data_IF_766741276296
#
_entry.id   IF_766741276296
#
_cell.length_a   1.000
_cell.length_b   1.000
_cell.length_c   1.000
_cell.angle_alpha   90.00
_cell.angle_beta   90.00
_cell.angle_gamma   90.00
#
_symmetry.space_group_name_H-M   'P 1'
#
loop_
_entity.id
_entity.type
_entity.pdbx_description
1 polymer ?
#
# COMPACT_ATOMS: atom_id res chain seq x y z
N UNK A 1 58.42 -1.88 81.54
CA UNK A 1 58.20 -0.97 80.32
C UNK A 1 58.27 -1.84 78.77
N UNK A 2 59.06 -2.60 78.33
CA UNK A 2 59.15 -3.70 76.83
C UNK A 2 57.50 -4.03 77.23
N UNK A 3 56.49 -4.55 77.81
CA UNK A 3 55.34 -5.22 77.25
C UNK A 3 54.00 -4.38 77.19
N UNK A 4 54.45 -2.56 77.43
CA UNK A 4 53.59 -1.64 77.56
C UNK A 4 53.63 -1.08 76.03
N UNK A 5 55.09 -1.27 75.88
CA UNK A 5 55.35 -0.96 73.89
C UNK A 5 55.18 -1.64 73.15
N UNK A 6 54.99 -3.11 73.34
CA UNK A 6 54.55 -4.49 72.05
C UNK A 6 53.08 -4.35 72.48
N UNK A 7 52.63 -4.12 73.76
CA UNK A 7 51.00 -3.88 73.32
C UNK A 7 50.66 -2.34 72.45
N UNK A 8 51.44 -1.50 72.86
CA UNK A 8 50.85 -0.47 72.33
C UNK A 8 51.18 -0.27 70.04
N UNK A 9 52.23 -1.13 70.37
CA UNK A 9 52.55 -1.54 68.88
C UNK A 9 51.69 -2.37 68.14
N UNK A 10 51.00 -3.52 68.57
CA UNK A 10 50.02 -4.72 67.99
C UNK A 10 48.63 -3.42 68.20
N UNK A 11 48.28 -3.04 68.58
CA UNK A 11 47.18 -1.68 69.06
C UNK A 11 47.47 -0.63 67.80
N UNK A 12 48.66 -0.28 67.55
CA UNK A 12 49.05 0.36 66.13
C UNK A 12 48.64 -0.05 65.42
N UNK A 13 49.07 -1.42 65.42
CA UNK A 13 48.87 -2.07 63.69
C UNK A 13 47.89 -2.82 63.64
N UNK A 14 47.13 -3.05 64.40
CA UNK A 14 45.60 -3.46 64.54
C UNK A 14 45.09 -2.58 63.80
N UNK A 15 44.97 -1.06 64.56
CA UNK A 15 44.28 0.32 63.59
C UNK A 15 44.18 0.62 62.29
N UNK A 16 46.39 0.80 62.00
CA UNK A 16 46.57 0.92 60.61
C UNK A 16 45.65 -0.32 59.89
N UNK A 17 45.69 -1.71 60.20
CA UNK A 17 44.89 -2.81 59.09
C UNK A 17 43.52 -2.65 58.94
N UNK A 18 42.84 -1.87 60.30
CA UNK A 18 41.55 -2.24 60.50
C UNK A 18 41.23 -0.60 59.12
N UNK A 19 42.04 0.20 59.26
CA UNK A 19 41.73 1.22 58.44
C UNK A 19 42.00 1.20 57.22
N UNK A 20 43.50 -0.08 56.78
CA UNK A 20 43.12 -0.10 55.65
C UNK A 20 42.46 -0.90 54.70
N UNK A 21 41.76 -1.98 55.75
CA UNK A 21 40.51 -2.84 55.20
C UNK A 21 39.32 -2.09 54.99
N UNK A 22 38.91 -0.96 55.59
CA UNK A 22 38.14 -0.17 55.44
C UNK A 22 38.12 0.85 54.37
N UNK A 23 39.64 1.35 53.98
CA UNK A 23 39.19 2.03 53.04
C UNK A 23 39.40 1.38 51.65
N UNK A 24 39.99 0.02 51.52
CA UNK A 24 40.01 -0.88 50.19
C UNK A 24 38.50 -1.04 50.26
N UNK A 25 37.71 -1.37 51.36
CA UNK A 25 36.34 -1.20 50.90
C UNK A 25 35.67 -0.44 50.32
N UNK A 26 35.96 0.75 50.76
CA UNK A 26 35.48 2.08 50.34
C UNK A 26 36.38 1.90 48.52
N UNK A 27 37.13 1.76 48.10
CA UNK A 27 37.44 2.07 46.73
C UNK A 27 36.75 1.27 45.76
N UNK A 28 36.96 -0.40 46.68
CA UNK A 28 35.98 -1.03 45.86
C UNK A 28 33.94 -0.83 45.45
N UNK A 29 33.66 -0.61 46.44
CA UNK A 29 32.02 0.13 46.47
C UNK A 29 32.15 1.25 45.47
N UNK A 30 32.93 2.00 45.78
CA UNK A 30 33.23 3.52 44.24
C UNK A 30 33.05 2.59 43.29
N UNK A 31 34.36 2.01 43.09
CA UNK A 31 34.62 1.33 41.86
C UNK A 31 33.78 0.44 41.08
N UNK A 32 32.63 -0.01 41.97
CA UNK A 32 31.55 -1.42 41.56
C UNK A 32 30.76 -0.28 41.44
N UNK A 33 30.41 0.99 42.18
CA UNK A 33 29.17 2.11 41.40
C UNK A 33 29.55 2.65 40.49
N UNK A 34 30.75 2.93 40.11
CA UNK A 34 31.05 3.85 39.02
C UNK A 34 31.04 3.47 37.27
N UNK A 35 31.34 1.73 37.60
CA UNK A 35 31.33 0.33 36.92
C UNK A 35 29.78 0.62 36.34
N UNK A 36 28.90 0.33 37.24
CA UNK A 36 27.48 0.32 36.85
C UNK A 36 26.93 1.50 36.28
N UNK A 37 27.40 2.65 36.37
CA UNK A 37 26.50 3.69 36.05
C UNK A 37 27.25 3.87 34.37
N UNK A 38 28.48 3.48 34.19
CA UNK A 38 28.96 3.43 33.46
C UNK A 38 28.07 2.51 31.94
N UNK A 39 28.09 1.26 32.53
CA UNK A 39 27.17 0.11 32.04
C UNK A 39 25.69 0.79 31.63
N UNK A 40 25.09 1.42 32.56
CA UNK A 40 23.78 1.83 32.82
C UNK A 40 23.40 3.06 31.45
N UNK A 41 25.04 3.97 31.61
CA UNK A 41 24.71 5.01 30.71
C UNK A 41 25.18 4.43 29.07
N UNK A 42 26.03 3.57 29.07
CA UNK A 42 26.02 2.64 27.52
C UNK A 42 25.05 2.47 26.88
N UNK A 43 24.24 1.54 28.31
CA UNK A 43 22.82 0.93 27.77
C UNK A 43 21.85 1.70 27.20
N UNK A 44 21.88 3.26 27.84
CA UNK A 44 20.80 4.19 27.36
C UNK A 44 21.13 4.90 25.80
N UNK A 45 22.08 4.96 26.19
CA UNK A 45 22.47 5.24 24.21
C UNK A 45 22.21 4.82 23.73
N UNK A 46 22.61 3.07 24.08
CA UNK A 46 22.42 1.88 23.10
C UNK A 46 21.21 1.88 22.54
N UNK A 47 20.40 2.01 23.34
CA UNK A 47 19.04 1.70 23.48
C UNK A 47 18.23 3.12 22.43
N UNK A 48 18.54 4.49 22.72
CA UNK A 48 18.61 5.45 22.30
C UNK A 48 18.81 5.54 20.76
N UNK A 49 20.09 4.92 20.46
CA UNK A 49 20.91 4.51 19.07
C UNK A 49 19.64 4.04 18.09
N UNK A 50 19.24 2.50 18.83
CA UNK A 50 18.44 1.96 18.32
C UNK A 50 17.23 2.79 17.88
N UNK A 51 16.42 3.10 19.22
CA UNK A 51 15.41 4.02 18.88
C UNK A 51 15.44 5.13 17.44
N UNK A 52 16.25 5.79 17.57
CA UNK A 52 16.76 6.60 16.07
C UNK A 52 16.51 5.95 14.56
N UNK A 53 17.46 4.82 14.89
CA UNK A 53 17.41 3.95 13.51
C UNK A 53 16.60 3.50 13.03
N UNK A 54 15.77 3.32 13.94
CA UNK A 54 14.28 2.54 14.07
C UNK A 54 13.16 3.62 13.24
N UNK A 55 13.60 4.97 13.89
CA UNK A 55 12.52 6.23 13.34
C UNK A 55 13.05 6.20 12.03
N UNK A 56 14.30 6.42 11.86
CA UNK A 56 14.67 6.67 10.15
C UNK A 56 14.22 6.03 9.30
N UNK A 57 14.54 4.38 9.99
CA UNK A 57 14.34 3.22 8.90
C UNK A 57 12.95 3.52 8.50
N UNK A 58 12.00 3.67 9.15
CA UNK A 58 10.37 3.75 9.24
C UNK A 58 9.74 4.66 8.18
N UNK A 59 10.72 5.61 8.35
CA UNK A 59 10.49 7.17 7.69
C UNK A 59 10.85 7.18 6.23
N UNK A 60 11.92 6.45 6.13
CA UNK A 60 12.29 6.18 4.73
C UNK A 60 11.62 4.97 4.19
N UNK A 61 11.06 4.19 4.65
CA UNK A 61 10.33 3.31 4.21
C UNK A 61 9.06 3.64 3.88
N UNK A 62 8.38 4.64 4.66
CA UNK A 62 7.28 4.93 4.15
C UNK A 62 7.38 6.39 2.65
N UNK A 63 8.52 6.73 3.15
CA UNK A 63 9.19 7.55 1.82
C UNK A 63 9.27 6.96 0.64
N UNK A 64 9.44 5.66 0.37
CA UNK A 64 9.85 4.73 -0.75
C UNK A 64 8.36 4.13 -1.30
N UNK A 65 7.66 3.88 -0.14
CA UNK A 65 5.87 3.29 -0.61
C UNK A 65 5.23 4.46 -1.22
N UNK A 66 5.37 6.10 -0.73
CA UNK A 66 4.82 7.05 -1.35
C UNK A 66 5.29 7.18 -2.62
N UNK A 67 6.75 6.77 -3.29
CA UNK A 67 7.74 7.51 -4.38
C UNK A 67 6.55 6.28 -4.99
N UNK A 68 6.73 4.75 -4.72
CA UNK A 68 6.15 3.81 -5.80
C UNK A 68 4.77 3.74 -6.19
N UNK A 69 4.06 4.30 -5.05
CA UNK A 69 2.51 4.68 -5.37
C UNK A 69 2.12 5.48 -6.41
N UNK A 70 3.22 6.62 -6.01
CA UNK A 70 2.84 7.58 -6.95
C UNK A 70 2.90 7.37 -8.22
N UNK A 71 4.43 6.56 -8.69
CA UNK A 71 4.69 5.81 -10.23
C UNK A 71 4.24 5.35 -10.47
N UNK A 72 3.36 3.97 -9.49
CA UNK A 72 2.63 3.40 -10.43
C UNK A 72 1.27 4.00 -10.95
N UNK A 73 0.56 4.99 -10.24
CA UNK A 73 -0.38 5.96 -10.73
C UNK A 73 -0.29 6.66 -11.74
N UNK A 74 1.01 7.57 -12.18
CA UNK A 74 1.43 7.85 -13.31
C UNK A 74 1.28 6.94 -14.44
N UNK A 75 1.44 5.80 -14.10
CA UNK A 75 2.24 4.71 -15.33
C UNK A 75 0.80 4.13 -15.62
N UNK A 76 -0.18 4.00 -14.85
CA UNK A 76 -1.76 3.70 -14.60
C UNK A 76 -2.32 4.56 -16.03
N UNK A 77 -2.05 6.12 -15.23
CA UNK A 77 -2.97 6.95 -16.09
C UNK A 77 -2.07 7.09 -17.41
N UNK A 78 -0.87 6.78 -17.93
CA UNK A 78 -0.42 6.67 -19.09
C UNK A 78 -1.22 5.78 -19.65
N UNK A 79 -0.80 4.74 -19.33
CA UNK A 79 -1.76 3.37 -20.34
C UNK A 79 -3.30 3.29 -20.33
N UNK A 80 -3.78 4.50 -19.66
CA UNK A 80 -5.45 4.40 -19.83
C UNK A 80 -5.39 5.66 -20.95
N UNK A 81 -4.65 6.37 -21.25
CA UNK A 81 -4.55 7.22 -21.97
C UNK A 81 -4.06 6.13 -23.64
N UNK A 82 -3.16 5.79 -23.13
CA UNK A 82 -2.95 5.10 -24.84
C UNK A 82 -4.23 4.25 -24.91
N UNK A 83 -4.73 3.47 -23.96
CA UNK A 83 -5.77 2.75 -24.34
C UNK A 83 -7.21 3.22 -25.26
N UNK A 84 -7.41 4.29 -24.47
CA UNK A 84 -7.97 5.80 -24.69
C UNK A 84 -8.13 5.38 -26.36
N UNK A 85 -6.97 6.12 -26.69
CA UNK A 85 -6.51 7.18 -27.58
C UNK A 85 -6.47 5.50 -28.84
N UNK A 86 -6.39 3.95 -28.46
CA UNK A 86 -6.63 3.33 -29.26
C UNK A 86 -7.28 2.89 -29.93
N UNK A 87 -8.40 2.67 -28.25
CA UNK A 87 -10.05 2.67 -28.83
C UNK A 87 -10.97 3.80 -29.46
N UNK A 88 -10.46 5.23 -29.50
CA UNK A 88 -10.74 6.16 -30.37
C UNK A 88 -10.19 5.92 -31.82
N UNK A 89 -9.19 5.24 -32.18
CA UNK A 89 -9.24 5.03 -33.50
C UNK A 89 -10.09 3.61 -33.50
N UNK A 90 -9.91 2.73 -33.37
CA UNK A 90 -11.09 1.47 -33.78
C UNK A 90 -12.14 1.56 -33.57
N UNK A 91 -13.00 2.67 -33.21
CA UNK A 91 -14.10 2.97 -33.24
C UNK A 91 -14.18 3.90 -34.69
N UNK A 92 -13.29 4.37 -35.15
CA UNK A 92 -13.50 4.47 -36.61
C UNK A 92 -13.22 3.73 -37.83
N UNK A 93 -12.83 2.46 -37.41
CA UNK A 93 -12.33 1.09 -38.14
C UNK A 93 -13.97 0.81 -38.53
N UNK A 94 -13.93 0.28 -39.64
CA UNK A 94 -15.53 -0.08 -40.08
C UNK A 94 -15.54 -1.95 -39.64
N UNK A 95 -14.82 -2.61 -38.45
CA UNK A 95 -14.21 -3.83 -37.97
C UNK A 95 -15.37 -3.51 -37.11
N UNK A 96 -15.67 -1.85 -36.54
CA UNK A 96 -16.46 -1.74 -34.63
C UNK A 96 -17.49 -1.88 -35.40
N UNK A 97 -18.32 -1.24 -36.38
CA UNK A 97 -19.77 -1.61 -36.79
C UNK A 97 -19.62 -3.26 -36.62
N UNK A 98 -18.95 -4.07 -36.83
CA UNK A 98 -19.10 -5.66 -36.90
C UNK A 98 -19.38 -6.28 -35.68
N UNK A 99 -18.41 -5.62 -34.64
CA UNK A 99 -18.03 -5.84 -33.31
C UNK A 99 -19.87 -5.77 -32.42
N UNK A 100 -20.19 -4.47 -32.86
CA UNK A 100 -21.18 -3.79 -31.98
C UNK A 100 -22.05 -4.69 -32.37
N UNK A 101 -22.38 -5.31 -34.14
CA UNK A 101 -23.94 -5.83 -34.21
C UNK A 101 -23.16 -7.45 -33.94
N UNK A 102 -22.48 -8.04 -33.84
CA UNK A 102 -21.97 -9.26 -32.84
C UNK A 102 -22.87 -9.38 -31.50
N UNK A 103 -22.11 -8.26 -30.90
CA UNK A 103 -22.22 -8.06 -29.46
C UNK A 103 -24.12 -8.14 -28.98
N UNK A 104 -24.67 -7.18 -30.30
CA UNK A 104 -25.91 -6.96 -29.87
C UNK A 104 -26.84 -8.89 -30.19
N UNK A 105 -25.87 -9.09 -31.39
CA UNK A 105 -26.74 -10.60 -31.76
C UNK A 105 -26.66 -11.84 -30.11
N UNK A 106 -25.13 -11.48 -30.32
CA UNK A 106 -25.21 -12.62 -28.86
C UNK A 106 -26.32 -12.16 -27.68
N UNK A 107 -26.22 -10.63 -27.48
CA UNK A 107 -27.73 -10.44 -26.18
C UNK A 107 -28.72 -10.72 -26.57
N UNK A 108 -29.19 -10.45 -27.83
CA UNK A 108 -30.94 -11.02 -28.40
C UNK A 108 -30.79 -12.23 -28.05
N UNK A 109 -29.64 -13.18 -28.78
CA UNK A 109 -29.61 -14.97 -28.51
C UNK A 109 -30.08 -15.19 -27.21
N UNK A 110 -29.25 -14.44 -26.14
CA UNK A 110 -29.11 -14.74 -24.77
C UNK A 110 -30.51 -14.28 -24.38
N UNK A 111 -31.13 -13.59 -24.49
CA UNK A 111 -32.48 -13.52 -24.11
C UNK A 111 -33.63 -13.96 -24.82
N UNK A 112 -33.59 -14.57 -25.57
CA UNK A 112 -34.40 -15.28 -26.28
C UNK A 112 -35.67 -14.36 -26.57
N UNK A 113 -36.85 -15.21 -25.45
CA UNK A 113 -38.08 -14.23 -25.55
C UNK A 113 -38.62 -13.41 -24.83
N UNK A 114 -37.41 -13.23 -23.78
CA UNK A 114 -37.66 -11.51 -22.31
C UNK A 114 -37.33 -10.90 -23.02
N UNK A 115 -37.86 -9.64 -22.18
CA UNK A 115 -37.80 -8.23 -22.61
C UNK A 115 -36.59 -7.84 -22.85
N UNK A 116 -35.93 -7.72 -23.79
CA UNK A 116 -34.50 -6.86 -24.03
C UNK A 116 -34.33 -5.35 -24.05
N UNK A 117 -33.38 -4.67 -23.20
CA UNK A 117 -33.22 -3.03 -23.50
C UNK A 117 -31.60 -3.29 -24.04
N UNK A 118 -31.37 -2.60 -25.07
CA UNK A 118 -30.03 -2.39 -25.35
C UNK A 118 -29.60 -0.86 -25.57
N UNK A 119 -28.43 -0.79 -24.54
CA UNK A 119 -27.82 0.90 -24.84
C UNK A 119 -26.46 0.70 -25.44
N UNK A 120 -26.15 1.95 -26.57
CA UNK A 120 -25.43 2.36 -26.91
C UNK A 120 -24.31 3.16 -25.93
N UNK A 121 -22.76 3.46 -26.32
CA UNK A 121 -22.59 4.57 -25.88
C UNK A 121 -22.81 5.77 -26.38
N UNK A 122 -22.90 6.72 -26.28
CA UNK A 122 -23.06 8.40 -26.35
C UNK A 122 -22.29 8.31 -27.63
N UNK A 123 -21.33 7.53 -27.85
CA UNK A 123 -20.20 8.29 -28.71
C UNK A 123 -20.77 7.85 -29.96
N UNK A 124 -21.16 6.54 -30.02
CA UNK A 124 -21.73 5.61 -31.17
C UNK A 124 -23.52 5.82 -31.33
N UNK A 125 -23.23 7.29 -31.14
CA UNK A 125 -24.90 7.63 -31.74
C UNK A 125 -24.97 7.31 -33.47
N UNK A 126 -24.15 7.43 -33.79
CA UNK A 126 -23.82 7.76 -35.53
C UNK A 126 -24.15 6.44 -35.98
N UNK A 127 -24.16 5.25 -35.40
CA UNK A 127 -24.26 3.65 -35.83
C UNK A 127 -25.68 3.22 -35.54
N UNK A 128 -26.15 3.65 -34.42
CA UNK A 128 -27.10 3.30 -34.26
C UNK A 128 -28.74 3.56 -35.32
N UNK A 129 -28.72 4.24 -36.68
CA UNK A 129 -29.43 3.73 -37.25
C UNK A 129 -29.23 2.93 -38.20
N UNK A 130 -27.76 2.41 -38.33
CA UNK A 130 -27.50 1.42 -39.21
C UNK A 130 -27.91 0.30 -38.49
N UNK A 131 -27.78 -0.23 -36.96
CA UNK A 131 -27.34 -1.14 -36.70
C UNK A 131 -28.81 -1.38 -36.53
N UNK A 132 -30.03 -0.55 -35.99
CA UNK A 132 -31.64 -0.84 -36.02
C UNK A 132 -32.07 -1.80 -37.08
N UNK A 133 -31.44 -1.09 -37.85
CA UNK A 133 -32.14 -1.70 -39.74
C UNK A 133 -31.70 -2.49 -39.99
N UNK A 134 -30.13 -3.32 -39.50
CA UNK A 134 -29.82 -4.16 -39.56
C UNK A 134 -30.04 -5.30 -38.72
N UNK A 135 -30.45 -5.29 -37.85
CA UNK A 135 -31.05 -5.90 -36.50
C UNK A 135 -32.38 -6.17 -36.45
N UNK A 136 -32.59 -5.28 -36.71
CA UNK A 136 -34.45 -5.39 -36.39
C UNK A 136 -34.40 -4.84 -34.88
N UNK A 137 -34.02 -4.03 -34.30
CA UNK A 137 -33.96 -4.45 -32.81
C UNK A 137 -33.95 -2.66 -32.34
N UNK A 138 -34.50 -2.56 -31.06
CA UNK A 138 -34.53 -1.11 -30.83
C UNK A 138 -32.89 -0.48 -29.71
N UNK A 139 -32.56 0.22 -30.22
CA UNK A 139 -31.16 0.89 -29.49
C UNK A 139 -31.39 2.26 -28.38
N UNK A 140 -31.09 2.17 -27.47
CA UNK A 140 -31.17 3.43 -26.48
C UNK A 140 -29.88 3.81 -26.41
N UNK A 141 -29.66 5.11 -26.89
CA UNK A 141 -28.37 5.70 -26.22
C UNK A 141 -28.56 6.01 -24.76
N UNK A 142 -27.03 5.64 -23.84
CA UNK A 142 -27.40 5.64 -22.94
C UNK A 142 -27.10 6.98 -22.26
N UNK A 143 -27.04 7.67 -21.08
CA UNK A 143 -26.86 8.61 -20.44
C UNK A 143 -26.19 9.12 -19.53
N UNK A 144 -25.27 7.73 -19.83
CA UNK A 144 -23.80 7.71 -19.07
C UNK A 144 -22.86 7.18 -20.29
N UNK A 145 -21.72 7.98 -20.35
CA UNK A 145 -20.40 7.21 -20.92
C UNK A 145 -20.01 5.93 -20.81
N UNK A 146 -19.58 4.85 -21.62
CA UNK A 146 -18.77 3.82 -21.00
C UNK A 146 -18.18 3.47 -22.12
N UNK A 147 -17.21 4.26 -23.01
CA UNK A 147 -16.16 4.41 -23.55
C UNK A 147 -16.08 3.77 -25.11
N UNK A 148 -17.65 2.81 -25.05
CA UNK A 148 -18.15 2.25 -26.65
C UNK A 148 -18.60 0.66 -26.12
N UNK A 149 -19.04 0.27 -27.17
CA UNK A 149 -19.94 -1.48 -26.83
C UNK A 149 -21.05 -0.94 -26.83
N UNK A 150 -21.59 -2.05 -26.21
CA UNK A 150 -22.62 -2.49 -26.21
C UNK A 150 -23.21 -3.11 -24.24
N UNK A 151 -24.07 -2.84 -24.19
CA UNK A 151 -24.93 -2.81 -22.79
C UNK A 151 -26.43 -3.71 -23.07
N UNK A 152 -26.56 -4.27 -22.19
CA UNK A 152 -28.23 -4.98 -22.64
C UNK A 152 -28.32 -5.15 -21.36
N UNK A 153 -29.86 -5.39 -21.09
CA UNK A 153 -30.66 -5.37 -19.68
C UNK A 153 -31.94 -6.11 -20.11
N UNK A 154 -31.52 -7.07 -19.21
CA UNK A 154 -32.76 -7.98 -19.22
C UNK A 154 -34.19 -7.46 -17.53
N UNK A 155 -34.61 -6.72 -17.63
CA UNK A 155 -35.41 -6.88 -16.00
C UNK A 155 -36.23 -7.85 -15.45
N UNK A 156 -36.82 -8.42 -16.33
CA UNK A 156 -37.54 -9.11 -15.81
C UNK A 156 -36.57 -10.62 -14.77
N UNK A 157 -35.70 -10.67 -15.52
CA UNK A 157 -34.26 -11.70 -15.15
C UNK A 157 -33.46 -10.75 -14.02
N UNK A 158 -33.45 -9.20 -13.80
CA UNK A 158 -32.35 -8.46 -13.25
C UNK A 158 -30.78 -9.49 -13.89
N UNK A 159 -31.09 -9.15 -15.29
CA UNK A 159 -29.63 -9.54 -15.87
C UNK A 159 -29.09 -8.51 -16.25
N UNK A 160 -27.68 -8.03 -15.97
CA UNK A 160 -26.88 -7.09 -17.25
C UNK A 160 -25.69 -7.55 -17.47
N UNK A 161 -25.89 -7.62 -19.03
CA UNK A 161 -25.26 -7.94 -20.03
C UNK A 161 -24.73 -7.28 -20.78
N UNK A 162 -22.52 -6.79 -19.61
CA UNK A 162 -22.22 -5.44 -19.78
C UNK A 162 -20.44 -5.78 -21.08
N UNK A 163 -20.63 -5.40 -22.06
CA UNK A 163 -19.65 -5.55 -23.12
C UNK A 163 -19.22 -4.48 -23.70
N UNK A 164 -19.61 -3.22 -22.60
CA UNK A 164 -18.53 -2.07 -22.87
C UNK A 164 -17.19 -1.99 -22.70
N UNK A 165 -16.18 -1.20 -23.42
CA UNK A 165 -14.83 -1.20 -23.56
C UNK A 165 -14.64 -0.67 -21.79
N UNK A 166 -15.28 0.47 -21.25
CA UNK A 166 -15.04 0.19 -19.67
C UNK A 166 -15.10 -1.05 -18.51
N UNK A 167 -15.62 -1.70 -19.05
CA UNK A 167 -15.51 -3.20 -18.14
C UNK A 167 -14.65 -4.19 -18.86
N UNK A 168 -14.06 -4.13 -19.82
CA UNK A 168 -13.25 -5.18 -20.58
C UNK A 168 -11.45 -5.08 -20.32
#
# INVERSE_FOLDING_TARGET
YNHSLDSANREAERVIGDHQKALDKIFEEHKATARRQAEEEVAAETEKAKRDVNKTLSADQLHIRRKLSRKNLELKEKLFKEVREKLTAYKKDPSYEEYLERKIREAVTFAGNDKLTLYLDPSDEAHKASLEQKLSVTLTISAMPFLGGVRAVIPEKNILIDNSFETL
#
